data_IF_205746305647
#
_entry.id   IF_205746305647
#
_cell.length_a   1.000
_cell.length_b   1.000
_cell.length_c   1.000
_cell.angle_alpha   90.00
_cell.angle_beta   90.00
_cell.angle_gamma   90.00
#
_symmetry.space_group_name_H-M   'P 1'
#
loop_
_entity.id
_entity.type
_entity.pdbx_description
1 polymer ?
#
# COMPACT_ATOMS: atom_id res chain seq x y z
N UNK A 1 24.26 -6.05 42.31
CA UNK A 1 25.92 -6.06 41.53
C UNK A 1 25.82 -7.92 41.40
N UNK A 2 25.40 -8.18 40.33
CA UNK A 2 24.87 -9.76 39.82
C UNK A 2 26.10 -9.38 38.09
N UNK A 3 26.79 -10.35 38.15
CA UNK A 3 27.92 -10.10 37.27
C UNK A 3 26.99 -10.92 35.75
N UNK A 4 27.13 -10.42 34.84
CA UNK A 4 26.51 -10.85 33.10
C UNK A 4 27.84 -11.15 32.73
N UNK A 5 27.66 -12.51 32.33
CA UNK A 5 28.90 -13.25 31.29
C UNK A 5 28.30 -13.29 30.50
N UNK A 6 28.98 -12.90 29.56
CA UNK A 6 28.30 -13.02 28.28
C UNK A 6 29.15 -13.71 27.39
N UNK A 7 28.36 -15.12 27.22
CA UNK A 7 28.46 -16.02 26.31
C UNK A 7 28.13 -15.68 24.57
N UNK A 8 29.52 -15.71 24.48
CA UNK A 8 28.81 -15.53 22.76
C UNK A 8 28.99 -17.14 22.25
N UNK A 9 27.63 -17.43 21.98
CA UNK A 9 27.53 -18.41 20.61
C UNK A 9 27.36 -17.81 18.96
N UNK A 10 28.68 -18.10 18.77
CA UNK A 10 28.75 -18.09 17.13
C UNK A 10 27.55 -18.93 16.72
N UNK A 11 26.44 -18.29 16.31
CA UNK A 11 25.70 -19.10 15.43
C UNK A 11 26.31 -18.79 14.07
N UNK A 12 26.63 -19.93 13.31
CA UNK A 12 26.71 -19.91 11.65
C UNK A 12 25.43 -19.39 11.20
N UNK A 13 24.61 -18.79 10.94
CA UNK A 13 23.54 -18.73 9.95
C UNK A 13 24.16 -18.47 8.91
N UNK A 14 23.57 -19.67 7.96
CA UNK A 14 24.23 -19.51 6.55
C UNK A 14 23.71 -18.08 5.82
N UNK A 15 24.50 -17.33 5.83
CA UNK A 15 23.62 -16.30 5.26
C UNK A 15 23.68 -16.38 3.45
N UNK A 16 22.14 -16.92 3.53
CA UNK A 16 21.85 -16.54 1.70
C UNK A 16 22.10 -15.69 0.95
N UNK A 17 23.38 -15.13 0.82
CA UNK A 17 23.74 -14.06 -0.43
C UNK A 17 22.57 -13.73 -0.84
N UNK A 18 21.72 -12.83 -0.65
CA UNK A 18 20.84 -12.30 -1.36
C UNK A 18 21.38 -11.32 -2.08
N UNK A 19 20.85 -11.18 -3.32
CA UNK A 19 21.95 -10.45 -3.83
C UNK A 19 21.30 -8.97 -3.88
N UNK A 20 22.00 -8.21 -3.05
CA UNK A 20 22.13 -6.90 -2.67
C UNK A 20 21.94 -6.17 -4.06
N UNK A 21 20.48 -5.64 -4.51
CA UNK A 21 20.24 -4.65 -4.80
C UNK A 21 21.24 -3.18 -4.88
N UNK A 22 21.06 -2.41 -5.70
CA UNK A 22 21.51 -0.89 -5.54
C UNK A 22 20.15 -0.09 -5.53
N UNK A 23 20.14 0.78 -4.10
CA UNK A 23 19.35 1.36 -3.43
C UNK A 23 19.30 2.83 -4.34
N UNK A 24 18.12 3.47 -4.76
CA UNK A 24 18.63 4.69 -5.63
C UNK A 24 18.56 5.53 -4.58
N UNK A 25 19.04 6.80 -4.90
CA UNK A 25 18.93 7.73 -3.88
C UNK A 25 17.90 8.25 -3.93
N UNK A 26 16.75 9.08 -5.16
CA UNK A 26 15.74 9.16 -4.79
C UNK A 26 14.58 8.40 -4.13
N UNK A 27 14.66 7.32 -4.13
CA UNK A 27 13.97 5.94 -3.54
C UNK A 27 14.38 6.30 -1.96
N UNK A 28 15.35 6.06 -1.80
CA UNK A 28 16.17 6.50 -0.19
C UNK A 28 15.21 7.42 0.42
N UNK A 29 15.99 8.83 -0.29
CA UNK A 29 15.35 10.10 0.14
C UNK A 29 13.77 10.03 0.43
N UNK A 30 13.16 9.56 -0.90
CA UNK A 30 11.74 9.73 -0.56
C UNK A 30 11.08 8.90 -0.12
N UNK A 31 11.02 7.39 -0.02
CA UNK A 31 10.37 6.26 0.59
C UNK A 31 10.80 5.67 1.25
N UNK A 32 11.90 6.33 2.26
CA UNK A 32 12.65 5.02 3.23
C UNK A 32 11.21 4.76 4.55
N UNK A 33 10.46 5.94 4.52
CA UNK A 33 9.39 6.10 5.59
C UNK A 33 8.36 4.64 4.86
N UNK A 34 7.71 4.80 3.65
CA UNK A 34 7.30 3.83 2.93
C UNK A 34 8.03 2.34 3.03
N UNK A 35 9.05 2.35 2.90
CA UNK A 35 9.78 0.91 3.33
C UNK A 35 9.68 0.62 4.79
N UNK A 36 9.66 1.30 5.65
CA UNK A 36 9.48 1.08 7.13
C UNK A 36 7.82 0.47 7.62
N UNK A 37 7.30 1.29 7.21
CA UNK A 37 5.93 1.22 7.28
C UNK A 37 5.57 -0.22 6.44
N UNK A 38 5.87 -0.61 5.07
CA UNK A 38 5.93 -1.78 5.04
C UNK A 38 6.04 -2.95 5.74
N UNK A 39 7.76 -2.88 6.35
CA UNK A 39 8.30 -3.80 7.19
C UNK A 39 7.52 -4.01 8.50
N UNK A 40 7.32 -2.58 9.00
CA UNK A 40 6.50 -3.01 10.36
C UNK A 40 4.90 -3.57 9.93
N UNK A 41 4.37 -3.15 9.14
CA UNK A 41 3.32 -4.40 8.69
C UNK A 41 3.41 -5.70 8.42
N UNK A 42 5.00 -6.26 7.95
CA UNK A 42 5.05 -7.18 7.91
C UNK A 42 4.99 -7.85 9.49
N UNK A 43 5.77 -7.13 10.38
CA UNK A 43 6.17 -7.67 11.70
C UNK A 43 4.41 -7.57 12.31
N UNK A 44 4.36 -6.53 12.32
CA UNK A 44 2.87 -6.79 13.47
C UNK A 44 1.48 -7.63 12.78
N UNK A 45 1.73 -8.36 11.53
CA UNK A 45 0.78 -9.14 11.30
C UNK A 45 1.52 -10.77 12.07
N UNK A 46 2.69 -11.07 12.14
CA UNK A 46 3.40 -12.24 13.29
C UNK A 46 3.87 -11.66 14.51
N UNK A 47 2.13 -12.38 15.24
CA UNK A 47 3.02 -11.81 16.80
C UNK A 47 4.51 -12.83 17.07
N UNK A 48 4.59 -13.82 16.74
CA UNK A 48 5.98 -14.33 16.72
C UNK A 48 6.95 -14.23 16.06
N UNK A 49 6.97 -12.90 15.13
CA UNK A 49 8.33 -12.50 14.87
C UNK A 49 9.52 -11.80 15.87
N UNK A 50 10.57 -11.88 15.67
CA UNK A 50 11.20 -11.94 16.73
C UNK A 50 11.85 -10.43 16.79
N UNK A 51 11.72 -9.56 15.90
CA UNK A 51 11.14 -7.66 16.04
C UNK A 51 9.92 -7.41 16.03
N UNK A 52 8.81 -7.98 16.65
CA UNK A 52 7.80 -7.79 17.11
C UNK A 52 7.36 -6.64 18.71
N UNK A 53 8.42 -7.06 19.42
CA UNK A 53 8.64 -6.35 20.59
C UNK A 53 9.37 -5.21 20.40
N UNK A 54 9.99 -5.06 19.34
CA UNK A 54 11.68 -4.20 19.59
C UNK A 54 11.26 -2.92 18.75
N UNK A 55 11.09 -2.05 19.53
CA UNK A 55 10.69 -0.85 19.65
C UNK A 55 11.74 -0.31 18.24
N UNK A 56 12.78 -0.47 17.92
CA UNK A 56 13.62 0.03 17.29
C UNK A 56 13.63 -0.80 15.81
N UNK A 57 13.09 -0.09 14.72
CA UNK A 57 12.75 -1.56 13.17
C UNK A 57 14.55 -1.71 12.70
N UNK A 58 14.92 -2.66 12.57
CA UNK A 58 16.31 -2.80 11.69
C UNK A 58 16.68 -2.34 10.67
N UNK A 59 17.39 -1.97 10.12
CA UNK A 59 17.30 -1.38 8.74
C UNK A 59 17.77 -2.94 7.70
N UNK A 60 18.01 -4.26 8.37
CA UNK A 60 18.23 -5.09 7.35
C UNK A 60 16.60 -5.82 7.61
N UNK A 61 15.79 -5.00 7.85
CA UNK A 61 14.04 -5.62 8.13
C UNK A 61 13.13 -4.84 6.61
N UNK A 62 13.36 -3.19 6.68
CA UNK A 62 13.54 -2.24 5.31
C UNK A 62 13.95 -2.31 4.08
N UNK A 63 15.24 -2.43 3.88
CA UNK A 63 15.96 -2.25 3.24
C UNK A 63 15.58 -3.45 2.10
N UNK A 64 15.05 -4.51 1.89
CA UNK A 64 14.51 -5.40 1.07
C UNK A 64 13.47 -4.42 -0.04
N UNK A 65 12.80 -3.78 0.92
CA UNK A 65 11.84 -2.89 0.76
C UNK A 65 12.01 -1.94 -0.56
N UNK A 66 12.94 -1.15 -0.02
CA UNK A 66 13.87 -0.01 -0.90
C UNK A 66 14.26 -0.50 -1.62
N UNK A 67 15.46 -1.99 -1.72
CA UNK A 67 16.05 -2.21 -2.82
C UNK A 67 15.02 -2.60 -4.37
N UNK A 68 13.68 -3.28 -3.73
CA UNK A 68 12.48 -3.47 -4.79
C UNK A 68 11.77 -2.70 -5.43
N UNK A 69 11.87 -1.46 -4.01
CA UNK A 69 11.19 -0.04 -5.13
C UNK A 69 11.90 0.57 -5.69
N UNK A 70 13.44 0.79 -5.29
CA UNK A 70 14.40 1.00 -6.41
C UNK A 70 14.49 0.09 -7.97
N UNK A 71 14.36 -1.20 -8.13
CA UNK A 71 13.88 -1.53 -8.85
C UNK A 71 12.80 -1.12 -9.85
N UNK A 72 11.93 -1.13 -9.20
CA UNK A 72 10.71 -0.63 -10.00
C UNK A 72 11.07 1.15 -10.54
N UNK A 73 11.85 1.68 -9.84
CA UNK A 73 11.62 2.92 -9.94
C UNK A 73 12.88 3.28 -10.97
N UNK A 74 13.61 2.36 -11.23
CA UNK A 74 15.02 2.16 -12.41
C UNK A 74 14.34 1.41 -13.82
N UNK A 75 13.04 1.14 -13.78
CA UNK A 75 11.86 0.71 -14.66
C UNK A 75 12.45 0.48 -15.86
N UNK A 76 13.84 -0.88 -15.78
CA UNK A 76 14.52 -1.48 -16.94
C UNK A 76 13.91 -1.75 -18.54
N UNK A 77 13.03 -1.99 -18.14
CA UNK A 77 11.60 -2.63 -19.26
C UNK A 77 11.11 -1.30 -19.75
N UNK A 78 11.03 -0.29 -19.65
CA UNK A 78 10.51 1.17 -20.01
C UNK A 78 8.89 0.93 -20.27
N UNK A 79 8.73 0.27 -18.72
CA UNK A 79 7.03 0.05 -18.42
C UNK A 79 6.20 1.81 -17.94
N UNK A 80 5.47 2.37 -18.95
CA UNK A 80 4.69 3.30 -18.99
C UNK A 80 4.08 3.33 -17.53
N UNK A 81 3.26 2.11 -17.08
CA UNK A 81 3.03 2.30 -15.70
C UNK A 81 3.44 2.81 -14.89
N UNK A 82 4.78 2.08 -14.44
CA UNK A 82 5.93 2.18 -13.49
C UNK A 82 6.31 3.46 -13.47
N UNK A 83 6.90 4.24 -14.59
CA UNK A 83 7.62 5.85 -14.74
C UNK A 83 6.76 6.82 -14.42
N UNK A 84 5.20 6.20 -14.11
CA UNK A 84 4.77 7.63 -13.99
C UNK A 84 4.65 7.31 -11.75
N UNK A 85 4.33 6.36 -11.89
CA UNK A 85 3.98 5.58 -10.08
C UNK A 85 4.69 6.54 -8.96
N UNK A 86 6.34 7.02 -9.24
CA UNK A 86 7.07 7.47 -8.26
C UNK A 86 6.76 9.01 -8.50
N UNK A 87 7.17 9.70 -9.54
CA UNK A 87 7.20 10.75 -10.24
C UNK A 87 6.76 11.69 -10.23
N UNK A 88 5.34 10.63 -10.99
CA UNK A 88 3.99 11.58 -11.42
C UNK A 88 2.78 11.18 -10.20
N UNK A 89 2.41 10.22 -9.97
CA UNK A 89 1.60 10.27 -8.88
C UNK A 89 2.00 9.66 -7.91
N UNK A 90 3.36 9.78 -7.46
CA UNK A 90 3.57 9.76 -5.76
C UNK A 90 3.22 9.08 -4.72
N UNK A 91 3.16 8.05 -5.35
CA UNK A 91 2.28 6.91 -4.57
C UNK A 91 3.10 6.31 -3.83
N UNK A 92 2.23 6.44 -2.45
CA UNK A 92 3.04 6.43 -0.64
C UNK A 92 2.38 5.30 -0.21
N UNK A 93 2.92 5.03 0.72
CA UNK A 93 2.20 3.30 1.89
C UNK A 93 1.27 4.36 2.70
N UNK A 94 0.44 3.99 2.69
CA UNK A 94 -1.19 4.69 4.08
C UNK A 94 -0.71 4.23 5.30
N UNK A 95 -0.10 4.63 6.63
CA UNK A 95 -0.45 3.68 7.62
C UNK A 95 -1.54 4.01 8.22
N UNK A 96 -2.47 4.63 7.66
CA UNK A 96 -3.96 5.24 8.49
C UNK A 96 -5.04 3.86 8.01
N UNK A 97 -4.97 3.94 6.90
CA UNK A 97 -6.04 3.46 5.84
C UNK A 97 -5.88 1.96 5.40
N UNK A 98 -7.03 1.06 5.96
CA UNK A 98 -7.44 -0.16 5.40
C UNK A 98 -6.58 -0.67 6.31
N UNK A 99 -5.21 -0.67 6.00
CA UNK A 99 -3.85 -1.32 7.43
C UNK A 99 -3.26 -0.61 7.97
N UNK A 100 -3.48 0.16 9.13
CA UNK A 100 -3.34 1.01 10.43
C UNK A 100 -2.11 0.68 10.42
N UNK A 101 -1.16 0.96 10.42
CA UNK A 101 0.49 1.15 10.92
C UNK A 101 1.19 2.08 11.48
N UNK A 102 0.81 2.17 13.11
CA UNK A 102 1.02 3.05 13.91
C UNK A 102 2.56 3.31 13.85
N UNK A 103 3.47 4.11 13.98
CA UNK A 103 4.81 4.55 14.50
C UNK A 103 5.39 5.54 15.33
N UNK A 104 4.58 6.09 15.42
CA UNK A 104 5.20 7.53 16.25
C UNK A 104 3.88 7.72 17.16
N UNK A 105 2.81 8.01 17.53
CA UNK A 105 2.04 8.20 18.71
C UNK A 105 1.69 7.12 19.61
N UNK A 106 1.48 7.31 20.74
CA UNK A 106 0.55 6.66 21.75
C UNK A 106 -0.20 7.50 22.74
N UNK A 107 -1.41 6.47 22.94
CA UNK A 107 -2.10 7.32 23.73
C UNK A 107 -2.80 6.77 25.05
N UNK A 108 -2.82 7.16 26.48
CA UNK A 108 -2.49 6.74 27.60
C UNK A 108 -3.70 8.10 28.28
N UNK A 109 -4.26 7.24 29.08
CA UNK A 109 -5.06 7.84 30.20
C UNK A 109 -4.84 7.79 31.95
N UNK A 110 -4.78 8.93 32.54
CA UNK A 110 -4.37 9.01 34.28
C UNK A 110 -5.25 9.52 34.59
N UNK A 111 -5.45 8.98 35.90
CA UNK A 111 -6.90 8.92 36.77
C UNK A 111 -6.78 10.47 37.06
N UNK A 112 -7.52 11.25 37.38
CA UNK A 112 -7.98 12.63 37.77
C UNK A 112 -7.39 12.87 38.91
N UNK A 113 -7.76 11.71 40.12
CA UNK A 113 -7.24 12.03 41.57
C UNK A 113 -5.24 11.84 41.55
N UNK A 114 -4.89 11.10 40.26
CA UNK A 114 -3.45 10.71 40.45
C UNK A 114 -2.65 11.82 40.75
N UNK A 115 -1.82 12.32 41.90
CA UNK A 115 -0.66 12.95 42.60
C UNK A 115 -0.14 13.97 41.35
N UNK A 116 0.55 13.56 40.76
CA UNK A 116 1.19 13.70 39.17
C UNK A 116 0.74 14.28 37.79
N UNK A 117 -0.75 14.53 38.01
CA UNK A 117 -1.14 14.71 36.92
C UNK A 117 -0.90 16.09 36.23
N UNK A 118 -0.92 17.28 37.35
CA UNK A 118 -1.02 18.45 36.94
C UNK A 118 0.70 18.76 36.68
N UNK A 119 1.67 17.87 37.17
CA UNK A 119 2.71 18.44 37.19
C UNK A 119 2.93 17.82 35.37
N UNK A 120 2.78 16.57 35.30
CA UNK A 120 2.61 15.99 34.02
C UNK A 120 2.01 16.73 33.00
N UNK A 121 0.88 17.62 32.83
CA UNK A 121 0.23 18.41 31.79
C UNK A 121 1.03 19.82 31.90
N UNK A 122 1.78 20.01 32.95
CA UNK A 122 2.30 20.87 32.71
C UNK A 122 3.98 21.30 31.78
N UNK A 123 4.72 20.02 32.37
CA UNK A 123 6.17 19.31 32.08
C UNK A 123 6.03 18.85 31.25
N UNK A 124 5.46 17.67 30.51
CA UNK A 124 5.44 16.00 30.92
C UNK A 124 6.53 15.27 31.80
N UNK A 125 6.48 15.93 32.94
CA UNK A 125 7.42 15.17 33.86
C UNK A 125 6.23 14.56 35.10
N UNK A 126 6.10 13.43 35.31
CA UNK A 126 5.43 12.42 36.61
C UNK A 126 6.37 12.58 37.55
N UNK A 127 7.09 12.34 37.57
CA UNK A 127 8.14 11.78 38.64
C UNK A 127 8.01 10.13 39.03
N UNK A 128 7.19 9.76 38.11
CA UNK A 128 7.25 8.22 38.37
C UNK A 128 7.89 7.81 37.34
N UNK A 129 9.25 7.21 37.91
CA UNK A 129 10.43 6.95 37.25
C UNK A 129 10.52 6.09 35.74
N UNK A 130 9.92 5.29 35.85
CA UNK A 130 9.17 4.11 34.53
C UNK A 130 8.61 5.14 33.80
N UNK A 131 7.47 5.71 33.58
CA UNK A 131 6.77 6.52 32.72
C UNK A 131 8.44 7.50 32.73
N UNK A 132 8.70 8.42 33.30
CA UNK A 132 9.63 9.46 33.04
C UNK A 132 10.93 8.95 31.77
N UNK A 133 11.32 7.55 32.32
CA UNK A 133 12.42 6.58 31.72
C UNK A 133 11.66 6.61 29.67
N UNK A 134 10.59 5.95 30.05
CA UNK A 134 10.31 5.82 28.76
C UNK A 134 10.13 7.16 28.28
N UNK A 135 9.31 8.22 28.02
CA UNK A 135 9.27 9.60 27.83
C UNK A 135 10.71 10.25 27.08
N UNK A 136 12.02 10.01 28.42
CA UNK A 136 12.80 10.39 27.41
C UNK A 136 13.72 9.79 27.01
N UNK A 137 13.77 8.27 27.26
CA UNK A 137 14.27 7.24 26.48
C UNK A 137 13.76 7.16 24.95
N UNK A 138 12.66 7.46 24.37
CA UNK A 138 11.90 7.11 23.19
C UNK A 138 11.89 8.27 22.74
N UNK A 139 11.97 9.10 22.89
CA UNK A 139 12.31 11.07 23.21
C UNK A 139 10.59 11.25 22.62
N UNK A 140 9.78 11.04 23.26
CA UNK A 140 7.93 11.30 23.66
C UNK A 140 8.06 12.51 24.15
N UNK A 141 6.51 13.63 23.57
CA UNK A 141 6.35 14.75 23.95
C UNK A 141 4.96 14.60 23.93
N UNK A 142 4.04 15.40 24.99
CA UNK A 142 2.94 15.77 24.84
C UNK A 142 2.52 16.74 23.50
N UNK A 143 1.31 16.09 22.73
CA UNK A 143 1.26 16.68 21.83
C UNK A 143 -0.31 17.40 22.46
N UNK A 144 -1.28 16.71 22.74
CA UNK A 144 -2.05 17.36 23.66
C UNK A 144 -2.77 16.41 24.66
N UNK A 145 -3.27 16.99 25.34
CA UNK A 145 -4.86 16.22 26.16
C UNK A 145 -5.98 16.61 26.45
N UNK A 146 -7.15 15.55 26.61
CA UNK A 146 -8.39 16.13 27.08
C UNK A 146 -9.07 15.83 28.23
N UNK A 147 -9.35 16.25 29.32
CA UNK A 147 -10.13 16.18 30.76
C UNK A 147 -11.22 15.81 30.34
N UNK A 148 -11.59 14.29 30.79
CA UNK A 148 -12.80 13.81 30.76
C UNK A 148 -13.41 13.93 32.43
N UNK A 149 -13.82 15.23 32.78
CA UNK A 149 -14.76 14.76 33.92
C UNK A 149 -15.43 13.93 34.18
N UNK A 150 -16.55 13.61 32.91
CA UNK A 150 -17.42 12.79 33.20
C UNK A 150 -16.74 11.27 33.47
N UNK A 151 -15.75 10.54 32.77
CA UNK A 151 -15.26 9.71 32.53
C UNK A 151 -13.96 9.23 34.02
N UNK A 152 -13.47 10.41 34.87
CA UNK A 152 -12.82 10.14 35.48
C UNK A 152 -11.29 10.61 35.82
N UNK A 153 -10.67 10.31 34.36
CA UNK A 153 -9.44 10.35 33.53
C UNK A 153 -9.26 11.31 32.35
N UNK A 154 -8.06 11.72 32.73
CA UNK A 154 -7.70 12.79 31.42
C UNK A 154 -6.43 11.49 30.12
N UNK A 155 -7.19 12.12 29.13
CA UNK A 155 -6.30 11.38 27.88
C UNK A 155 -5.27 11.94 27.62
N UNK A 156 -3.88 11.48 27.13
CA UNK A 156 -2.84 12.24 26.22
C UNK A 156 -2.46 11.41 25.23
N UNK A 157 -2.17 12.38 24.24
CA UNK A 157 -1.38 11.87 23.00
C UNK A 157 0.20 12.55 23.00
N UNK A 158 0.82 11.67 23.07
CA UNK A 158 1.98 11.55 22.99
C UNK A 158 2.63 11.21 21.72
N UNK A 159 3.71 12.33 21.00
CA UNK A 159 4.41 12.16 20.01
C UNK A 159 5.86 11.77 20.09
N UNK A 160 6.44 10.80 19.64
CA UNK A 160 8.39 11.24 19.65
C UNK A 160 8.85 11.75 18.33
N UNK A 161 9.82 12.24 19.09
CA UNK A 161 10.59 13.40 17.82
C UNK A 161 11.77 12.10 17.14
N UNK A 162 11.31 11.17 17.47
CA UNK A 162 12.41 10.05 16.18
C UNK A 162 11.70 10.03 14.71
N UNK A 163 12.20 9.72 14.10
CA UNK A 163 12.00 9.86 12.33
C UNK A 163 10.59 8.44 12.51
N UNK A 164 11.26 7.07 13.25
CA UNK A 164 10.07 6.29 13.10
C UNK A 164 10.48 5.15 14.67
N UNK A 165 9.29 4.85 14.73
CA UNK A 165 9.53 3.84 15.96
C UNK A 165 8.21 3.20 16.27
N UNK A 166 8.56 1.79 16.43
CA UNK A 166 7.39 0.70 16.61
C UNK A 166 7.12 0.98 17.93
N UNK A 167 5.81 1.83 17.90
CA UNK A 167 5.25 2.21 19.59
C UNK A 167 4.03 0.97 19.74
N UNK A 168 3.62 0.08 19.00
CA UNK A 168 3.36 -1.29 19.52
C UNK A 168 4.08 -1.77 20.67
N UNK A 169 5.40 -2.12 20.27
CA UNK A 169 6.15 -2.78 21.07
C UNK A 169 6.31 -2.01 22.54
N UNK A 170 5.86 -0.84 22.39
CA UNK A 170 6.16 -0.25 24.07
C UNK A 170 4.48 -0.55 24.79
N UNK A 171 3.70 -0.93 24.45
CA UNK A 171 2.14 -0.91 25.01
C UNK A 171 2.20 -1.48 25.86
N UNK A 172 2.72 -2.57 26.30
CA UNK A 172 2.74 -3.48 27.70
C UNK A 172 3.88 -3.08 28.61
N UNK A 173 4.92 -1.93 28.21
CA UNK A 173 5.94 -1.15 28.75
C UNK A 173 4.65 -0.10 30.01
N UNK A 174 3.73 0.44 28.68
CA UNK A 174 2.76 1.68 29.42
C UNK A 174 2.08 1.23 30.52
N UNK A 175 1.42 -0.28 29.92
CA UNK A 175 0.41 -0.73 30.35
C UNK A 175 0.64 -1.15 32.15
N UNK A 176 1.95 -1.61 32.06
CA UNK A 176 2.89 -1.90 33.36
C UNK A 176 3.03 -0.79 34.30
N UNK A 177 2.19 0.70 34.08
CA UNK A 177 2.36 1.42 35.24
C UNK A 177 1.00 1.92 35.61
N UNK A 178 1.28 1.55 37.36
CA UNK A 178 -0.13 0.87 37.74
C UNK A 178 -1.05 2.55 37.66
N UNK A 179 -0.81 3.19 37.63
CA UNK A 179 -1.69 4.65 37.69
C UNK A 179 -2.15 5.03 36.30
N UNK A 180 -1.60 4.64 34.99
CA UNK A 180 -2.25 4.43 33.58
C UNK A 180 -3.18 3.40 33.38
N UNK A 181 -4.25 4.31 32.79
CA UNK A 181 -5.18 3.15 32.59
C UNK A 181 -4.35 2.86 31.01
N UNK A 182 -5.40 1.80 30.30
CA UNK A 182 -4.38 0.95 29.32
C UNK A 182 -3.96 1.93 28.08
N UNK A 183 -3.13 1.57 27.20
CA UNK A 183 -2.55 2.70 26.26
C UNK A 183 -3.13 1.81 24.97
N UNK A 184 -2.92 2.83 24.15
CA UNK A 184 -3.01 2.58 22.74
C UNK A 184 -2.30 2.86 21.60
N UNK A 185 -1.85 2.79 20.58
CA UNK A 185 -1.54 3.59 19.33
C UNK A 185 -2.58 4.01 18.30
N UNK A 186 -1.84 5.39 18.11
CA UNK A 186 -2.93 6.29 17.29
C UNK A 186 -2.05 6.98 15.89
N UNK A 187 -3.25 6.74 15.33
CA UNK A 187 -3.07 7.31 14.05
C UNK A 187 -3.78 8.69 13.92
N UNK A 188 -3.24 9.73 13.19
CA UNK A 188 -4.60 10.67 12.90
C UNK A 188 -5.14 10.41 11.50
N UNK A 189 -6.29 11.04 11.70
CA UNK A 189 -7.21 11.44 10.24
C UNK A 189 -6.64 12.07 9.19
N UNK A 190 -5.97 12.78 9.45
CA UNK A 190 -5.38 14.07 8.52
C UNK A 190 -4.33 12.63 7.69
N UNK A 191 -3.39 12.03 8.33
CA UNK A 191 -2.58 10.59 7.60
C UNK A 191 -2.92 9.98 6.33
N UNK A 192 -4.62 9.82 6.81
CA UNK A 192 -5.47 9.00 5.33
C UNK A 192 -4.92 9.76 4.04
N UNK A 193 -4.90 11.04 4.38
CA UNK A 193 -5.16 12.21 3.33
C UNK A 193 -4.01 12.29 2.43
N UNK A 194 -3.03 11.28 1.98
CA UNK A 194 -1.63 11.02 1.55
C UNK A 194 -1.25 11.14 0.34
N UNK A 195 -2.33 11.47 -0.56
CA UNK A 195 -1.96 11.68 -2.01
C UNK A 195 -1.52 12.92 -2.60
N UNK A 196 -0.08 13.03 -2.97
CA UNK A 196 0.37 14.16 -3.56
C UNK A 196 1.16 14.54 -4.42
N UNK A 197 0.58 13.32 -5.70
CA UNK A 197 1.19 13.00 -6.77
C UNK A 197 0.04 14.48 -7.87
N UNK A 198 0.11 14.39 -8.94
CA UNK A 198 -0.53 14.79 -9.96
C UNK A 198 -2.13 14.49 -9.69
N UNK A 199 -3.04 15.92 -9.76
CA UNK A 199 -4.48 15.62 -9.86
C UNK A 199 -4.66 14.47 -10.84
N UNK A 200 -5.62 13.79 -10.35
CA UNK A 200 -6.00 12.33 -10.94
C UNK A 200 -7.22 12.20 -10.34
N UNK A 201 -8.16 11.85 -11.12
CA UNK A 201 -9.79 11.29 -11.06
C UNK A 201 -9.91 9.67 -11.36
N UNK A 202 -10.75 9.12 -10.26
CA UNK A 202 -11.20 8.29 -10.97
C UNK A 202 -12.91 8.20 -10.65
N UNK A 203 -13.48 7.79 -11.81
CA UNK A 203 -15.14 7.41 -11.66
C UNK A 203 -15.52 9.54 -11.31
N UNK A 204 -15.13 10.15 -12.03
CA UNK A 204 -14.53 12.11 -11.88
C UNK A 204 -14.63 12.89 -10.77
N UNK A 205 -14.32 11.70 -9.28
CA UNK A 205 -13.82 12.09 -7.75
C UNK A 205 -12.31 12.49 -7.61
N UNK A 206 -11.93 13.15 -7.24
CA UNK A 206 -10.07 13.62 -7.22
C UNK A 206 -9.63 12.37 -6.17
N UNK A 207 -8.63 12.10 -6.79
CA UNK A 207 -7.84 10.65 -5.64
C UNK A 207 -7.28 11.91 -4.69
N UNK A 208 -7.69 11.39 -3.82
CA UNK A 208 -6.86 12.02 -2.34
C UNK A 208 -6.22 10.91 -1.05
N UNK A 209 -6.48 9.38 -1.48
CA UNK A 209 -5.85 8.45 -0.86
C UNK A 209 -4.98 7.51 -1.56
N UNK A 210 -4.10 7.08 -1.51
CA UNK A 210 -2.95 6.01 -2.16
C UNK A 210 -2.33 4.98 -1.10
N UNK A 211 -1.94 3.78 -1.37
CA UNK A 211 -0.97 3.03 -0.56
C UNK A 211 -0.63 2.34 -1.24
N UNK A 212 0.71 1.80 -0.81
CA UNK A 212 1.36 0.71 -1.69
C UNK A 212 1.31 -0.86 -0.67
N UNK A 213 1.00 -2.33 -1.48
CA UNK A 213 0.36 -3.09 -0.70
C UNK A 213 1.21 -4.31 -1.20
N UNK A 214 2.13 -5.22 -0.35
CA UNK A 214 2.99 -5.99 -1.37
C UNK A 214 2.48 -7.44 -0.48
N UNK A 215 2.40 -8.80 -1.49
CA UNK A 215 2.00 -9.70 -1.31
C UNK A 215 2.98 -10.60 -2.11
N UNK A 216 4.17 -11.32 -1.24
CA UNK A 216 5.19 -11.97 -1.74
C UNK A 216 5.69 -11.07 -2.51
N UNK A 217 5.95 -11.58 -3.71
CA UNK A 217 6.79 -11.18 -4.98
C UNK A 217 5.82 -9.72 -6.00
N UNK A 218 4.66 -9.53 -5.50
CA UNK A 218 3.35 -8.59 -6.14
C UNK A 218 3.31 -7.17 -5.13
N UNK A 219 3.77 -6.40 -5.88
CA UNK A 219 2.76 -4.77 -5.01
C UNK A 219 2.19 -3.99 -6.10
N UNK A 220 0.59 -4.09 -5.46
CA UNK A 220 0.25 -3.46 -5.47
C UNK A 220 -0.12 -1.78 -5.18
N UNK A 221 -0.64 -1.01 -6.30
CA UNK A 221 -0.64 0.60 -5.96
C UNK A 221 -2.01 0.81 -5.77
N UNK A 222 -2.71 0.98 -4.99
CA UNK A 222 -4.09 1.46 -5.06
C UNK A 222 -4.13 2.99 -4.39
N UNK A 223 -5.10 3.33 -5.15
CA UNK A 223 -5.27 5.20 -5.75
C UNK A 223 -7.15 4.98 -5.24
N UNK A 224 -7.16 5.68 -3.60
CA UNK A 224 -8.50 5.65 -3.84
C UNK A 224 -9.43 7.16 -3.51
N UNK A 225 -10.54 7.45 -3.97
CA UNK A 225 -11.43 8.68 -4.18
C UNK A 225 -12.91 8.49 -3.89
N UNK A 226 -13.48 9.75 -3.62
CA UNK A 226 -15.14 9.62 -2.97
C UNK A 226 -15.13 9.80 -1.75
N UNK A 227 -16.24 9.34 -1.08
CA UNK A 227 -16.20 10.41 0.25
C UNK A 227 -14.89 9.12 1.19
N UNK A 228 -13.65 10.07 0.84
CA UNK A 228 -12.63 8.94 2.28
C UNK A 228 -12.93 9.09 3.57
N UNK A 229 -13.64 10.15 4.00
CA UNK A 229 -13.96 10.53 5.11
C UNK A 229 -14.85 8.98 5.98
N UNK A 230 -15.39 8.56 4.69
CA UNK A 230 -16.38 7.14 5.08
C UNK A 230 -15.91 6.40 4.65
N UNK A 231 -15.10 6.22 4.11
CA UNK A 231 -13.74 5.05 3.51
C UNK A 231 -13.58 4.88 1.84
N UNK A 232 -13.33 5.86 1.68
CA UNK A 232 -13.80 6.25 0.30
C UNK A 232 -14.49 5.09 -0.92
N UNK A 233 -15.51 5.93 -1.56
CA UNK A 233 -16.32 5.05 -2.40
C UNK A 233 -15.64 4.30 -3.33
N UNK A 234 -14.66 4.77 -4.32
CA UNK A 234 -13.84 4.35 -5.23
C UNK A 234 -12.61 4.22 -5.43
N UNK A 235 -11.81 3.12 -5.89
CA UNK A 235 -10.68 2.95 -5.71
C UNK A 235 -10.19 1.73 -7.05
N UNK A 236 -8.94 2.38 -8.03
CA UNK A 236 -8.08 1.57 -8.45
C UNK A 236 -7.03 0.87 -8.22
N UNK A 237 -6.98 -0.57 -8.63
CA UNK A 237 -4.97 -0.45 -8.35
C UNK A 237 -4.19 -0.85 -9.58
N UNK A 238 -3.67 -0.90 -9.35
CA UNK A 238 -2.17 -1.15 -10.10
C UNK A 238 -1.46 -2.20 -9.66
N UNK A 239 -0.96 -3.26 -10.61
CA UNK A 239 -0.01 -4.24 -10.12
C UNK A 239 1.16 -4.22 -10.49
N UNK A 240 2.21 -4.59 -10.24
CA UNK A 240 3.94 -5.19 -11.19
C UNK A 240 4.00 -5.94 -9.73
N UNK A 241 5.11 -6.76 -10.05
CA UNK A 241 5.94 -7.80 -9.74
C UNK A 241 7.41 -7.56 -9.98
N UNK A 242 8.22 -7.50 -8.95
CA UNK A 242 9.51 -7.69 -7.83
C UNK A 242 9.95 -8.78 -7.45
N UNK A 243 11.28 -9.75 -7.79
CA UNK A 243 11.26 -10.53 -7.01
C UNK A 243 12.00 -10.07 -5.60
N UNK A 244 13.09 -11.30 -5.22
CA UNK A 244 13.98 -10.81 -4.02
C UNK A 244 15.37 -10.34 -4.92
N UNK A 245 15.18 -10.63 -5.79
CA UNK A 245 16.77 -10.60 -6.27
C UNK A 245 16.22 -9.50 -7.22
N UNK A 246 15.56 -8.52 -6.89
CA UNK A 246 15.01 -6.95 -8.08
C UNK A 246 14.64 -7.55 -9.09
N UNK A 247 14.34 -8.60 -9.87
CA UNK A 247 13.81 -8.56 -10.94
C UNK A 247 12.54 -8.01 -11.14
N UNK A 248 12.04 -7.12 -12.24
CA UNK A 248 10.56 -6.57 -12.18
C UNK A 248 10.46 -7.55 -13.20
N UNK A 249 9.43 -8.39 -12.82
CA UNK A 249 8.98 -9.32 -13.79
C UNK A 249 8.03 -8.24 -14.47
N UNK A 250 7.55 -8.37 -15.63
CA UNK A 250 6.81 -7.52 -16.61
C UNK A 250 5.64 -8.66 -17.06
N UNK A 251 4.72 -8.79 -15.80
CA UNK A 251 3.77 -9.77 -16.17
C UNK A 251 2.37 -9.24 -15.87
N UNK A 252 2.16 -8.17 -16.89
CA UNK A 252 1.34 -7.77 -17.32
C UNK A 252 1.14 -8.59 -18.22
N UNK A 253 0.25 -9.48 -17.97
CA UNK A 253 -0.51 -10.95 -18.47
C UNK A 253 -2.18 -10.10 -18.78
N UNK A 254 -1.94 -9.11 -19.89
CA UNK A 254 -2.99 -8.33 -20.22
C UNK A 254 -3.92 -9.58 -21.36
N UNK A 255 -4.93 -10.30 -20.77
CA UNK A 255 -5.27 -11.30 -20.53
C UNK A 255 -6.52 -10.99 -21.29
N UNK A 256 -6.02 -10.44 -22.63
CA UNK A 256 -7.58 -10.24 -23.84
C UNK A 256 -8.18 -11.56 -23.35
N UNK A 257 -7.71 -12.64 -23.31
CA UNK A 257 -8.47 -13.65 -23.07
C UNK A 257 -9.92 -13.81 -22.02
N UNK A 258 -10.08 -12.70 -21.42
CA UNK A 258 -10.88 -12.96 -20.58
C UNK A 258 -11.96 -11.61 -21.15
N UNK A 259 -11.65 -11.31 -22.34
CA UNK A 259 -13.00 -10.62 -23.61
C UNK A 259 -13.78 -11.43 -24.18
N UNK A 260 -15.20 -11.54 -23.64
CA UNK A 260 -15.41 -12.62 -24.49
C UNK A 260 -17.05 -11.92 -25.45
N UNK A 261 -17.62 -12.61 -26.23
CA UNK A 261 -18.39 -11.73 -27.02
C UNK A 261 -20.10 -11.90 -26.61
N UNK A 262 -21.00 -11.80 -26.89
CA UNK A 262 -22.34 -11.79 -26.16
C UNK A 262 -23.25 -10.73 -27.60
N UNK A 263 -24.56 -11.26 -28.17
CA UNK A 263 -24.85 -12.33 -28.07
C UNK A 263 -24.27 -13.31 -28.84
N UNK A 264 -24.22 -14.43 -28.50
CA UNK A 264 -23.56 -15.43 -29.45
C UNK A 264 -24.23 -16.77 -29.36
N UNK A 265 -24.76 -17.04 -30.87
CA UNK A 265 -25.35 -16.03 -31.63
C UNK A 265 -26.43 -15.06 -31.97
N UNK A 266 -25.34 -14.43 -32.81
CA UNK A 266 -26.24 -12.57 -33.06
C UNK A 266 -26.47 -12.78 -33.92
N UNK A 267 -27.81 -11.55 -34.07
CA UNK A 267 -28.63 -11.05 -35.07
C UNK A 267 -27.90 -10.04 -35.41
N UNK A 268 -28.27 -8.79 -35.15
CA UNK A 268 -28.07 -7.49 -35.70
C UNK A 268 -26.56 -6.69 -34.74
N UNK A 269 -26.84 -6.92 -33.50
CA UNK A 269 -25.89 -6.04 -32.59
C UNK A 269 -24.88 -7.09 -32.14
N UNK A 270 -23.63 -7.02 -31.76
CA UNK A 270 -22.51 -8.18 -30.93
C UNK A 270 -21.92 -6.80 -30.32
N UNK A 271 -21.74 -7.21 -28.55
CA UNK A 271 -21.40 -6.76 -27.63
C UNK A 271 -20.11 -7.43 -27.01
N UNK A 272 -19.23 -7.29 -26.63
CA UNK A 272 -18.13 -7.31 -25.65
C UNK A 272 -17.80 -6.84 -23.99
N UNK A 273 -17.82 -8.46 -23.54
CA UNK A 273 -17.57 -8.05 -22.31
C UNK A 273 -15.75 -8.26 -21.42
N UNK A 274 -15.77 -7.73 -20.40
CA UNK A 274 -14.08 -7.40 -20.04
C UNK A 274 -13.47 -6.06 -19.78
N UNK A 275 -12.22 -5.50 -19.64
CA UNK A 275 -11.92 -4.54 -19.15
C UNK A 275 -11.01 -4.20 -20.96
N UNK A 276 -12.19 -2.80 -21.29
CA UNK A 276 -12.17 -2.88 -22.74
C UNK A 276 -11.37 -1.39 -23.01
N UNK A 277 -10.89 -0.69 -21.90
CA UNK A 277 -9.63 0.49 -21.56
C UNK A 277 -8.61 0.34 -22.73
N UNK A 278 -7.94 -0.82 -22.93
CA UNK A 278 -6.82 -1.16 -23.42
C UNK A 278 -6.53 -1.48 -25.00
N UNK A 279 -8.21 -1.80 -25.89
CA UNK A 279 -8.10 -2.39 -26.76
C UNK A 279 -8.06 -0.79 -28.03
N UNK A 280 -6.80 -0.89 -28.43
CA UNK A 280 -6.53 0.26 -29.88
C UNK A 280 -7.59 -0.32 -30.95
N UNK A 281 -8.02 -1.40 -31.30
CA UNK A 281 -8.75 -1.69 -32.52
C UNK A 281 -8.98 -3.01 -32.45
N UNK A 282 -10.73 -3.24 -33.42
CA UNK A 282 -11.00 -4.31 -34.09
C UNK A 282 -11.01 -4.35 -35.18
N UNK A 283 -10.93 -5.82 -35.44
CA UNK A 283 -11.02 -6.39 -36.84
C UNK A 283 -11.88 -7.51 -36.83
N UNK A 284 -13.15 -7.68 -37.60
CA UNK A 284 -13.80 -8.30 -38.26
C UNK A 284 -13.10 -9.02 -39.14
N UNK A 285 -13.38 -10.60 -39.50
CA UNK A 285 -13.00 -11.11 -40.91
C UNK A 285 -13.71 -12.38 -41.24
N UNK A 286 -13.57 -13.00 -42.04
CA UNK A 286 -14.42 -13.65 -42.87
C UNK A 286 -13.73 -15.37 -42.31
N UNK A 287 -14.17 -16.17 -42.77
CA UNK A 287 -13.96 -17.97 -42.41
C UNK A 287 -12.63 -18.13 -43.32
N UNK A 288 -12.53 -17.16 -44.60
CA UNK A 288 -11.71 -16.86 -45.62
C UNK A 288 -10.12 -15.91 -45.47
N UNK A 289 -10.48 -15.27 -43.89
CA UNK A 289 -9.51 -14.18 -43.92
C UNK A 289 -9.54 -12.89 -44.68
N UNK A 290 -10.45 -12.72 -45.00
CA UNK A 290 -11.02 -11.45 -45.65
C UNK A 290 -11.45 -10.50 -44.76
N UNK A 291 -10.89 -9.52 -44.90
CA UNK A 291 -11.05 -7.90 -43.51
C UNK A 291 -12.48 -7.98 -44.43
N UNK A 292 -13.98 -7.63 -42.92
CA UNK A 292 -14.56 -7.16 -43.33
C UNK A 292 -14.64 -5.44 -42.70
N UNK A 293 -14.38 -5.75 -41.49
CA UNK A 293 -14.22 -4.26 -40.79
C UNK A 293 -13.52 -4.00 -39.95
N UNK A 294 -12.90 -3.00 -39.65
CA UNK A 294 -11.92 -2.40 -38.56
C UNK A 294 -12.58 -0.77 -38.30
N UNK A 295 -12.05 -1.26 -37.02
CA UNK A 295 -13.32 -0.20 -35.89
C UNK A 295 -11.52 0.19 -34.66
N UNK A 296 -11.29 1.80 -35.06
CA UNK A 296 -10.20 1.95 -34.49
C UNK A 296 -10.60 2.81 -33.38
N UNK A 297 -11.67 2.93 -32.82
CA UNK A 297 -12.34 3.89 -31.89
C UNK A 297 -14.10 2.72 -31.34
N UNK A 298 -13.77 2.64 -30.09
CA UNK A 298 -14.63 1.03 -29.59
C UNK A 298 -15.46 1.39 -28.96
N UNK A 299 -16.80 1.81 -29.35
CA UNK A 299 -18.15 1.35 -28.95
C UNK A 299 -18.20 -0.08 -28.27
N UNK A 300 -19.45 -0.37 -27.14
CA UNK A 300 -19.20 -1.41 -26.44
C UNK A 300 -20.58 -1.94 -27.73
N UNK A 301 -20.82 -1.49 -28.81
CA UNK A 301 -21.63 -1.84 -29.54
C UNK A 301 -21.05 -1.88 -31.21
N UNK A 302 -20.98 -3.10 -31.45
CA UNK A 302 -20.85 -3.64 -32.85
C UNK A 302 -22.08 -3.93 -33.70
N UNK A 303 -22.20 -2.80 -34.76
CA UNK A 303 -23.54 -3.51 -35.99
C UNK A 303 -22.90 -4.32 -36.82
N UNK A 304 -23.64 -5.35 -36.76
CA UNK A 304 -23.40 -6.84 -37.61
C UNK A 304 -24.53 -7.30 -38.38
N UNK A 305 -25.76 -6.36 -38.64
CA UNK A 305 -26.62 -6.47 -39.19
C UNK A 305 -26.90 -6.94 -40.98
N UNK A 306 -25.75 -6.36 -41.38
CA UNK A 306 -25.47 -6.53 -42.70
C UNK A 306 -24.21 -7.53 -43.44
N UNK A 307 -23.87 -8.79 -42.13
CA UNK A 307 -23.50 -9.87 -42.54
C UNK A 307 -24.67 -10.85 -43.01
N UNK A 308 -23.74 -11.43 -43.27
CA UNK A 308 -24.62 -12.99 -44.18
C UNK A 308 -24.21 -13.68 -42.80
N UNK A 309 -25.52 -14.59 -42.55
CA UNK A 309 -25.20 -15.90 -41.54
C UNK A 309 -24.48 -16.87 -42.19
N UNK A 310 -23.37 -16.96 -40.95
CA UNK A 310 -22.30 -17.36 -40.95
C UNK A 310 -21.40 -17.80 -40.23
N UNK A 311 -20.24 -17.84 -39.86
CA UNK A 311 -18.91 -18.07 -38.83
C UNK A 311 -17.98 -16.73 -39.28
N UNK A 312 -17.52 -15.93 -38.21
CA UNK A 312 -16.65 -15.06 -38.34
C UNK A 312 -15.94 -14.92 -37.14
N UNK A 313 -14.86 -14.34 -36.82
CA UNK A 313 -13.60 -13.72 -36.40
C UNK A 313 -13.77 -12.13 -36.12
N UNK A 314 -13.43 -11.93 -34.75
CA UNK A 314 -13.05 -10.90 -33.66
C UNK A 314 -11.44 -10.78 -33.77
N UNK A 315 -10.89 -9.90 -33.78
CA UNK A 315 -9.46 -9.67 -34.10
C UNK A 315 -9.41 -8.38 -32.76
N UNK A 316 -8.97 -9.00 -31.68
CA UNK A 316 -8.94 -7.42 -30.62
C UNK A 316 -7.40 -6.77 -30.82
N UNK A 317 -6.84 -6.16 -30.90
CA UNK A 317 -5.49 -5.68 -31.10
C UNK A 317 -5.16 -3.98 -29.67
N UNK A 318 -4.81 -4.68 -28.98
CA UNK A 318 -4.62 -3.70 -27.79
C UNK A 318 -3.48 -2.53 -28.17
N UNK A 319 -3.67 -1.47 -27.11
CA UNK A 319 -2.58 -0.52 -27.48
C UNK A 319 -0.95 -1.15 -27.40
N UNK A 320 -0.74 -1.93 -26.11
CA UNK A 320 0.86 -2.78 -26.24
C UNK A 320 0.67 -3.79 -27.29
N UNK A 321 0.36 -3.87 -28.46
CA UNK A 321 0.14 -4.61 -29.48
C UNK A 321 -0.39 -5.90 -29.62
N UNK A 322 -0.69 -6.02 -28.23
CA UNK A 322 -0.89 -7.81 -28.07
C UNK A 322 -2.17 -8.34 -29.05
N UNK A 323 -2.61 -9.60 -29.33
CA UNK A 323 -3.50 -10.12 -29.74
C UNK A 323 -4.41 -10.94 -29.46
N UNK A 324 -5.88 -11.06 -29.63
CA UNK A 324 -6.94 -11.51 -29.39
C UNK A 324 -7.90 -12.16 -30.25
N UNK A 325 -8.21 -13.49 -30.83
CA UNK A 325 -9.44 -13.45 -31.62
C UNK A 325 -10.34 -14.12 -30.78
N UNK A 326 -11.45 -14.08 -31.32
CA UNK A 326 -12.99 -14.41 -30.46
C UNK A 326 -13.39 -14.88 -32.29
N UNK A 327 -14.53 -16.43 -31.67
CA UNK A 327 -15.50 -16.26 -33.10
C UNK A 327 -16.31 -16.09 -32.12
N UNK A 328 -17.63 -15.71 -33.26
CA UNK A 328 -19.04 -15.62 -33.13
C UNK A 328 -19.37 -16.13 -34.70
N UNK A 329 -21.15 -16.31 -34.38
CA UNK A 329 -22.03 -17.35 -35.60
C UNK A 329 -23.39 -15.79 -35.48
N UNK A 330 -23.05 -15.58 -36.86
CA UNK A 330 -24.45 -14.29 -37.61
C UNK A 330 -25.51 -15.48 -37.78
N UNK A 331 -26.56 -15.25 -37.26
CA UNK A 331 -28.09 -16.08 -37.84
C UNK A 331 -28.51 -14.84 -39.15
#
# INVERSE_FOLDING_TARGET
MKNFIFSIFLFFIGFQSFSQCSINPFIQNNYELDAKVLALREILNDPLDPDYDNPFLPEERYRPYLERLSALYENPHNSPMVDSLFNDFRIHVNWEYMLSTPFKRIVFAIDNNAPWLEDFKTTGVSGVTELDDLMATYQFSIDYFIVLTGAGYTAFWIETSLDFLNVTALLDDFDAIPDLLPSETDVELGDRFNYTGIQYYIYSEPVEVCDIIISGNQFEFVLYAGDCFAGCTYSESRYTYVTEDCEVLSKLENDLSKITLYPNPVSDKLYFSGNSSEIASLQIFSVQGKLIKKLNNLSTEIDVSHLKTGMYFVKLISIDGKINTLKFIKE
#
